data_IF_666717748482
#
_entry.id   IF_666717748482
#
_cell.length_a   1.000
_cell.length_b   1.000
_cell.length_c   1.000
_cell.angle_alpha   90.00
_cell.angle_beta   90.00
_cell.angle_gamma   90.00
#
_symmetry.space_group_name_H-M   'P 1'
#
loop_
_entity.id
_entity.type
_entity.pdbx_description
1 polymer ?
#
# COMPACT_ATOMS: atom_id res chain seq x y z
N UNK A 1 31.72 -25.31 0.50
CA UNK A 1 31.43 -23.96 0.31
C UNK A 1 29.57 -24.29 1.13
N UNK A 2 29.59 -23.95 2.34
CA UNK A 2 27.75 -24.44 2.86
C UNK A 2 27.02 -23.08 1.70
N UNK A 3 25.64 -23.97 1.82
CA UNK A 3 24.65 -22.90 0.79
C UNK A 3 24.02 -22.05 1.66
N UNK A 4 23.83 -20.67 0.68
CA UNK A 4 23.39 -19.51 1.94
C UNK A 4 22.17 -19.98 2.37
N UNK A 5 21.43 -19.17 3.53
CA UNK A 5 20.32 -19.49 3.67
C UNK A 5 19.87 -17.90 2.71
N UNK A 6 18.02 -18.28 2.91
CA UNK A 6 17.48 -17.32 1.86
C UNK A 6 17.73 -16.04 2.58
N UNK A 7 18.03 -15.47 4.09
CA UNK A 7 18.13 -14.53 5.05
C UNK A 7 19.80 -13.99 4.43
N UNK A 8 20.67 -15.09 4.27
CA UNK A 8 22.16 -14.25 3.58
C UNK A 8 22.25 -14.07 2.37
N UNK A 9 20.72 -14.11 1.30
CA UNK A 9 20.93 -14.29 0.31
C UNK A 9 20.53 -13.22 0.16
N UNK A 10 19.42 -12.71 0.73
CA UNK A 10 18.96 -11.03 1.01
C UNK A 10 19.93 -9.69 1.54
N UNK A 11 19.99 -10.62 2.69
CA UNK A 11 21.49 -9.32 3.21
C UNK A 11 22.24 -9.39 2.07
N UNK A 12 23.31 -9.98 1.45
CA UNK A 12 24.20 -9.40 0.54
C UNK A 12 23.51 -8.72 -0.71
N UNK A 13 22.31 -8.94 -1.05
CA UNK A 13 21.58 -8.00 -2.34
C UNK A 13 21.56 -6.14 -1.37
N UNK A 14 20.89 -6.27 -0.03
CA UNK A 14 21.45 -5.31 0.10
C UNK A 14 22.45 -4.24 0.86
N UNK A 15 23.48 -5.06 0.80
CA UNK A 15 24.78 -5.05 0.77
C UNK A 15 25.90 -4.42 -0.68
N UNK A 16 24.76 -4.87 -1.70
CA UNK A 16 25.65 -4.55 -2.94
C UNK A 16 26.33 -6.02 -3.22
N UNK A 17 26.15 -7.30 -2.81
CA UNK A 17 26.69 -8.45 -2.78
C UNK A 17 26.27 -9.36 -3.83
N UNK A 18 26.60 -10.40 -4.51
CA UNK A 18 26.03 -10.96 -5.34
C UNK A 18 25.60 -12.17 -4.41
N UNK A 19 24.80 -13.07 -4.12
CA UNK A 19 24.03 -14.14 -3.51
C UNK A 19 24.66 -15.05 -4.70
N UNK A 20 24.45 -16.70 -4.10
CA UNK A 20 24.49 -17.94 -4.81
C UNK A 20 23.53 -18.13 -5.71
N UNK A 21 22.55 -17.36 -5.43
CA UNK A 21 21.11 -17.38 -6.40
C UNK A 21 20.31 -16.18 -6.45
N UNK A 22 19.33 -15.96 -7.27
CA UNK A 22 18.13 -14.76 -6.50
C UNK A 22 17.72 -15.54 -5.22
N UNK A 23 17.57 -14.42 -4.26
CA UNK A 23 16.86 -14.63 -2.65
C UNK A 23 15.07 -14.71 -3.62
N UNK A 24 14.29 -15.90 -2.60
CA UNK A 24 13.18 -15.61 -2.60
C UNK A 24 12.50 -16.18 -1.12
N UNK A 25 11.56 -15.52 -0.89
CA UNK A 25 10.89 -15.40 0.16
C UNK A 25 8.92 -15.25 -0.04
N UNK A 26 8.25 -16.14 0.81
CA UNK A 26 6.89 -16.31 0.59
C UNK A 26 6.45 -14.52 1.30
N UNK A 27 4.91 -14.00 0.65
CA UNK A 27 4.56 -12.88 1.35
C UNK A 27 3.03 -13.63 1.63
N UNK A 28 2.56 -13.38 2.90
CA UNK A 28 1.29 -13.96 3.41
C UNK A 28 0.74 -12.55 3.59
N UNK A 29 1.25 -11.60 3.60
CA UNK A 29 -0.21 -10.60 3.93
C UNK A 29 -1.53 -10.66 3.50
N UNK A 30 -1.48 -10.39 2.10
CA UNK A 30 -3.00 -11.14 1.36
C UNK A 30 -3.69 -12.16 1.52
N UNK A 31 -2.81 -13.17 2.46
CA UNK A 31 -2.96 -13.94 2.72
C UNK A 31 -3.90 -14.05 4.00
N UNK A 32 -3.12 -13.68 4.89
CA UNK A 32 -3.65 -13.14 6.35
C UNK A 32 -5.10 -12.49 6.27
N UNK A 33 -5.07 -11.07 5.30
CA UNK A 33 -6.45 -10.28 5.46
C UNK A 33 -7.92 -11.20 5.09
N UNK A 34 -7.79 -11.93 3.93
CA UNK A 34 -8.72 -12.70 3.67
C UNK A 34 -8.78 -13.68 4.33
N UNK A 35 -8.12 -14.64 5.16
CA UNK A 35 -7.70 -15.70 6.56
C UNK A 35 -8.82 -15.24 7.50
N UNK A 36 -8.70 -14.21 7.83
CA UNK A 36 -8.69 -13.28 9.10
C UNK A 36 -10.20 -12.45 8.98
N UNK A 37 -10.35 -12.50 7.69
CA UNK A 37 -11.82 -11.27 7.60
C UNK A 37 -11.16 -9.99 7.73
N UNK A 38 -10.14 -9.81 8.01
CA UNK A 38 -9.58 -8.60 8.32
C UNK A 38 -9.39 -7.48 7.52
N UNK A 39 -10.34 -6.44 7.16
CA UNK A 39 -10.23 -5.40 5.80
C UNK A 39 -9.15 -4.37 5.43
N UNK A 40 -8.66 -5.10 4.59
CA UNK A 40 -6.87 -4.12 4.33
C UNK A 40 -8.20 -2.69 3.85
N UNK A 41 -7.71 -1.80 5.10
CA UNK A 41 -8.15 -0.49 4.92
C UNK A 41 -6.67 0.54 4.10
N UNK A 42 -7.11 1.37 3.17
CA UNK A 42 -6.45 2.40 2.32
C UNK A 42 -5.87 3.60 3.18
N UNK A 43 -6.86 3.95 4.50
CA UNK A 43 -7.01 5.28 5.06
C UNK A 43 -6.32 4.56 6.26
N UNK A 44 -5.30 5.24 6.74
CA UNK A 44 -4.80 5.01 7.69
C UNK A 44 -3.46 5.77 8.46
N UNK A 45 -3.80 5.34 9.63
CA UNK A 45 -2.22 5.99 10.22
C UNK A 45 -1.37 4.84 9.90
N UNK A 46 -0.45 4.42 9.54
CA UNK A 46 0.90 3.26 8.92
C UNK A 46 2.40 3.67 10.09
N UNK A 47 1.62 4.44 10.87
CA UNK A 47 3.26 4.59 11.88
C UNK A 47 3.21 3.41 12.68
N UNK A 48 2.39 2.72 12.89
CA UNK A 48 2.45 1.45 14.12
C UNK A 48 2.81 0.10 13.33
N UNK A 49 3.60 -0.89 13.27
CA UNK A 49 3.67 -1.79 12.61
C UNK A 49 2.75 -3.15 12.61
N UNK A 50 1.76 -3.54 11.90
CA UNK A 50 0.76 -4.24 12.08
C UNK A 50 1.72 -5.91 12.58
N UNK A 51 1.82 -5.88 13.77
CA UNK A 51 2.80 -6.64 14.61
C UNK A 51 2.07 -8.13 14.80
N UNK A 52 0.62 -7.96 14.55
CA UNK A 52 -0.30 -10.05 14.59
C UNK A 52 0.28 -10.31 13.09
N UNK A 53 -0.23 -9.16 12.03
CA UNK A 53 0.36 -9.80 10.35
C UNK A 53 1.80 -10.65 10.17
N UNK A 54 2.94 -9.64 11.06
CA UNK A 54 4.16 -9.96 11.24
C UNK A 54 4.64 -11.48 11.94
N UNK A 55 4.05 -11.35 13.18
CA UNK A 55 4.18 -12.76 13.62
C UNK A 55 3.09 -13.55 13.11
N UNK A 56 2.33 -13.57 12.24
CA UNK A 56 2.05 -14.40 11.79
C UNK A 56 2.79 -15.49 10.81
N UNK A 57 3.07 -14.17 9.53
CA UNK A 57 4.10 -14.48 8.32
C UNK A 57 5.73 -15.15 9.66
N UNK A 58 5.97 -14.33 10.36
CA UNK A 58 7.91 -15.01 11.06
C UNK A 58 6.98 -16.68 11.52
N UNK A 59 5.48 -17.15 12.22
CA UNK A 59 5.10 -18.52 12.72
C UNK A 59 5.27 -19.65 11.29
N UNK A 60 4.95 -18.84 10.27
CA UNK A 60 5.07 -19.90 9.27
C UNK A 60 6.25 -19.66 8.27
N UNK A 61 7.29 -19.19 8.66
CA UNK A 61 8.68 -19.01 7.87
C UNK A 61 8.97 -18.34 6.85
N UNK A 62 7.98 -17.42 6.57
CA UNK A 62 7.79 -16.80 5.57
C UNK A 62 8.48 -15.23 5.50
N UNK A 63 8.60 -14.53 4.22
CA UNK A 63 8.79 -13.39 4.96
C UNK A 63 7.96 -12.48 5.02
N UNK A 64 8.46 -10.66 5.14
CA UNK A 64 7.02 -10.12 4.94
C UNK A 64 7.57 -9.10 4.67
N UNK A 65 7.23 -7.96 3.80
CA UNK A 65 7.16 -6.87 3.63
C UNK A 65 6.80 -5.75 4.63
N UNK A 66 7.15 -4.76 4.91
CA UNK A 66 6.56 -3.52 5.52
C UNK A 66 5.27 -3.25 4.92
N UNK A 67 4.39 -3.39 5.19
CA UNK A 67 3.35 -3.02 4.80
C UNK A 67 2.96 -1.35 4.55
N UNK A 68 3.06 -1.06 3.05
CA UNK A 68 2.39 0.43 2.86
C UNK A 68 3.51 1.26 2.93
N UNK A 69 5.24 1.03 3.38
CA UNK A 69 6.17 1.57 3.19
C UNK A 69 5.85 3.31 4.01
N UNK A 70 4.85 3.68 4.69
CA UNK A 70 4.59 4.85 4.70
C UNK A 70 5.23 5.18 6.21
N UNK A 71 5.76 4.60 6.90
CA UNK A 71 6.52 5.21 7.88
C UNK A 71 7.97 5.74 7.74
N UNK A 72 7.99 6.17 6.20
CA UNK A 72 9.86 6.69 6.27
C UNK A 72 9.35 8.02 5.50
N UNK A 73 7.96 8.53 5.30
CA UNK A 73 7.76 9.64 4.72
C UNK A 73 6.19 10.53 5.66
N UNK A 74 6.17 11.82 5.38
CA UNK A 74 5.65 12.02 6.09
C UNK A 74 4.60 13.19 5.00
N UNK A 75 3.84 12.68 4.41
CA UNK A 75 3.22 13.82 3.15
C UNK A 75 2.41 14.83 4.20
N UNK A 76 3.08 16.37 3.43
CA UNK A 76 2.18 17.54 4.04
C UNK A 76 1.85 18.46 2.38
N UNK A 77 0.53 18.74 2.39
CA UNK A 77 0.52 19.60 1.28
C UNK A 77 0.61 21.17 1.75
N UNK A 78 0.76 21.86 0.76
CA UNK A 78 0.68 23.29 0.58
C UNK A 78 -0.41 24.05 1.57
N UNK A 79 -0.76 25.38 2.00
CA UNK A 79 -1.60 25.61 2.79
C UNK A 79 -3.09 26.17 1.63
N UNK A 80 -2.22 26.28 0.48
CA UNK A 80 -3.05 25.96 -0.69
C UNK A 80 -4.28 24.71 -0.96
N UNK A 81 -3.93 23.68 -0.27
CA UNK A 81 -4.10 22.34 -1.32
C UNK A 81 -4.57 21.62 -0.01
N UNK A 82 -6.49 21.88 -0.34
CA UNK A 82 -7.65 20.80 0.30
C UNK A 82 -7.72 19.65 0.34
N UNK A 83 -7.25 18.30 0.70
CA UNK A 83 -7.08 16.88 0.97
C UNK A 83 -7.81 16.40 1.58
N UNK A 84 -8.80 15.99 1.43
CA UNK A 84 -9.97 14.92 1.55
C UNK A 84 -9.91 13.39 1.35
N UNK A 85 -10.41 12.98 2.30
CA UNK A 85 -10.51 11.21 2.45
C UNK A 85 -11.31 10.53 3.33
N UNK A 86 -12.49 10.20 2.49
CA UNK A 86 -13.59 9.79 3.00
C UNK A 86 -13.97 8.48 2.87
N UNK A 87 -15.15 7.40 3.49
CA UNK A 87 -15.11 6.40 2.76
C UNK A 87 -16.92 6.34 2.83
N UNK A 88 -17.51 6.05 1.73
CA UNK A 88 -18.80 5.64 1.33
C UNK A 88 -19.05 4.52 1.56
N UNK A 89 -20.28 4.09 1.33
CA UNK A 89 -21.16 2.60 1.01
C UNK A 89 -22.22 2.83 -0.70
N UNK A 90 -22.02 2.37 -1.57
CA UNK A 90 -22.79 2.24 -2.30
C UNK A 90 -23.07 0.97 -2.80
N UNK A 91 -24.53 0.41 -2.76
CA UNK A 91 -25.42 -0.43 -3.07
C UNK A 91 -24.64 -1.53 -1.79
N UNK A 92 -24.60 -1.42 -1.08
CA UNK A 92 -24.22 -2.63 -0.05
C UNK A 92 -21.96 -2.38 -0.27
N UNK A 93 -21.39 -1.78 -0.95
CA UNK A 93 -20.07 -2.21 -1.32
C UNK A 93 -19.41 -0.54 -1.01
N UNK A 94 -18.89 -0.59 0.11
CA UNK A 94 -17.32 0.19 0.24
C UNK A 94 -16.93 0.79 -0.61
N UNK A 95 -16.54 1.96 -0.57
CA UNK A 95 -15.23 3.22 -1.45
C UNK A 95 -14.68 4.10 -1.04
N UNK A 96 -13.93 3.90 -1.26
CA UNK A 96 -12.79 4.92 -0.68
C UNK A 96 -12.58 6.35 -1.51
N UNK A 97 -12.54 7.45 -1.63
CA UNK A 97 -12.46 8.34 -1.91
C UNK A 97 -11.09 9.38 -1.31
N UNK A 98 -10.54 10.00 -2.39
CA UNK A 98 -9.75 10.53 -2.40
C UNK A 98 -9.67 11.86 -2.96
N UNK A 99 -9.89 13.20 -2.53
CA UNK A 99 -10.10 14.44 -3.04
C UNK A 99 -8.78 15.43 -3.31
N UNK A 100 -8.31 16.12 -3.96
CA UNK A 100 -7.46 17.66 -3.83
C UNK A 100 -8.05 18.42 -4.70
N UNK A 101 -8.06 19.49 -4.12
CA UNK A 101 -8.54 21.03 -4.21
C UNK A 101 -7.43 21.90 -4.35
N UNK A 102 -6.96 22.34 -5.47
CA UNK A 102 -6.09 23.28 -5.57
C UNK A 102 -6.63 24.47 -6.25
N UNK A 103 -5.61 25.66 -6.16
CA UNK A 103 -6.05 26.78 -7.18
C UNK A 103 -5.84 26.43 -8.86
N UNK A 104 -5.52 25.66 -9.41
CA UNK A 104 -5.39 25.17 -10.71
C UNK A 104 -6.31 23.54 -11.03
N UNK A 105 -7.16 23.39 -10.20
CA UNK A 105 -8.51 22.92 -10.07
C UNK A 105 -8.22 21.50 -9.22
N UNK A 106 -9.41 20.44 -9.70
CA UNK A 106 -9.50 19.47 -8.85
C UNK A 106 -9.21 18.05 -9.28
N UNK A 107 -8.34 17.17 -8.24
CA UNK A 107 -8.33 15.71 -8.93
C UNK A 107 -9.18 15.11 -7.87
N UNK A 108 -9.73 13.69 -8.30
CA UNK A 108 -10.49 12.91 -7.60
C UNK A 108 -10.42 11.54 -8.08
N UNK A 109 -10.22 10.54 -6.73
CA UNK A 109 -9.86 8.92 -7.21
C UNK A 109 -10.61 8.31 -6.45
N UNK A 110 -11.21 7.36 -7.10
CA UNK A 110 -12.30 6.44 -6.06
C UNK A 110 -11.88 4.91 -6.38
N UNK A 111 -11.81 4.46 -5.17
CA UNK A 111 -11.57 2.71 -5.38
C UNK A 111 -12.99 1.98 -4.45
N UNK A 112 -13.18 0.87 -5.42
CA UNK A 112 -14.30 0.14 -4.62
C UNK A 112 -13.44 -1.18 -4.41
N UNK A 113 -14.31 -1.72 -2.91
CA UNK A 113 -14.14 -3.40 -2.37
C UNK A 113 -13.98 -3.97 -3.44
N UNK A 114 -13.38 -5.10 -3.59
CA UNK A 114 -13.84 -6.63 -4.62
C UNK A 114 -13.32 -7.03 -3.31
N UNK A 115 -14.66 -7.95 -2.86
CA UNK A 115 -14.48 -9.36 -1.97
C UNK A 115 -13.80 -10.37 -2.67
N UNK A 116 -13.73 -10.94 -3.64
CA UNK A 116 -13.47 -11.65 -4.76
C UNK A 116 -11.92 -11.61 -4.65
N UNK A 117 -11.60 -10.71 -5.08
CA UNK A 117 -10.17 -10.41 -5.13
C UNK A 117 -9.11 -9.82 -3.50
N UNK A 118 -10.49 -9.58 -2.64
CA UNK A 118 -10.00 -8.78 -1.29
C UNK A 118 -8.97 -7.82 -1.66
N UNK A 119 -9.29 -6.86 -2.35
CA UNK A 119 -8.42 -5.45 -3.08
C UNK A 119 -9.35 -4.56 -3.23
N UNK A 120 -8.92 -3.26 -3.24
CA UNK A 120 -9.60 -2.11 -3.54
C UNK A 120 -9.18 -1.35 -5.36
N UNK A 121 -10.18 -2.05 -6.01
CA UNK A 121 -10.45 -1.84 -7.63
C UNK A 121 -10.17 -0.16 -7.91
N UNK A 122 -9.45 0.33 -8.59
CA UNK A 122 -9.30 1.47 -9.24
C UNK A 122 -11.11 1.93 -9.67
N UNK A 123 -12.08 2.89 -9.36
CA UNK A 123 -12.62 2.94 -10.51
C UNK A 123 -12.90 4.21 -11.38
N UNK A 124 -12.22 5.40 -10.46
CA UNK A 124 -12.01 6.67 -10.91
C UNK A 124 -10.20 6.58 -10.62
N UNK A 125 -9.99 6.99 -11.59
CA UNK A 125 -8.14 7.71 -11.90
C UNK A 125 -8.17 8.64 -11.52
N UNK A 126 -7.18 9.38 -10.13
CA UNK A 126 -6.41 10.35 -9.87
C UNK A 126 -6.46 11.41 -11.27
N UNK A 127 -5.70 10.84 -12.46
CA UNK A 127 -5.55 11.36 -13.57
C UNK A 127 -6.24 10.84 -14.80
N UNK A 128 -6.70 11.74 -15.06
CA UNK A 128 -7.66 10.70 -16.62
C UNK A 128 -7.63 11.91 -17.86
N UNK A 129 -6.82 13.18 -17.39
CA UNK A 129 -6.43 14.26 -18.70
C UNK A 129 -4.88 14.82 -18.31
N UNK A 130 -4.17 15.44 -19.56
CA UNK A 130 -3.12 16.05 -18.79
C UNK A 130 -3.57 17.24 -18.40
N UNK A 131 -4.39 18.29 -17.96
CA UNK A 131 -4.71 19.28 -17.47
C UNK A 131 -4.47 18.84 -15.87
N UNK A 132 -5.14 17.53 -15.37
CA UNK A 132 -5.48 16.82 -14.27
C UNK A 132 -3.71 16.84 -13.40
N UNK A 133 -2.85 16.63 -14.31
CA UNK A 133 -1.45 16.26 -14.26
C UNK A 133 -0.68 17.53 -13.56
N UNK A 134 -1.05 18.80 -13.90
CA UNK A 134 -1.03 19.83 -13.75
C UNK A 134 -1.16 20.25 -11.81
N UNK A 135 -2.72 19.78 -11.94
CA UNK A 135 -3.36 20.06 -10.66
C UNK A 135 -2.71 18.87 -9.64
N UNK A 136 -2.48 17.48 -9.89
CA UNK A 136 -1.77 17.03 -8.70
C UNK A 136 -0.35 16.93 -8.90
N UNK A 137 0.62 17.52 -9.48
CA UNK A 137 1.81 17.67 -9.41
C UNK A 137 2.20 19.06 -8.88
N UNK A 138 0.87 19.88 -8.31
CA UNK A 138 0.88 21.44 -7.28
C UNK A 138 0.21 20.72 -5.99
N UNK A 139 -0.06 19.78 -6.11
CA UNK A 139 -0.79 19.38 -4.46
C UNK A 139 0.29 18.55 -3.47
#
# INVERSE_FOLDING_TARGET
MGKMTERERILKVFQGEVPDRVPYMLDLSHYYYHKFQKRWELFGDYSIPEYEMIDYNRSKKAGFYIPNQASFFKVACDDTVQYHVWKETHGGIPEIHWKYETPYGTVERVRVWEPVSYSWAPTVREVNTEDEIRVLAYA
#
